data_IF_232298897087
#
_entry.id   IF_232298897087
#
_cell.length_a   1.000
_cell.length_b   1.000
_cell.length_c   1.000
_cell.angle_alpha   90.00
_cell.angle_beta   90.00
_cell.angle_gamma   90.00
#
_symmetry.space_group_name_H-M   'P 1'
#
loop_
_entity.id
_entity.type
_entity.pdbx_description
1 polymer ?
#
# COMPACT_ATOMS: atom_id res chain seq x y z
N UNK A 1 -28.61 -16.65 -27.46
CA UNK A 1 -27.24 -16.82 -26.23
C UNK A 1 -26.61 -15.65 -25.14
N UNK A 2 -27.39 -15.30 -24.34
CA UNK A 2 -27.53 -14.74 -23.04
C UNK A 2 -25.77 -14.68 -22.64
N UNK A 3 -25.37 -13.49 -23.23
CA UNK A 3 -23.82 -13.19 -22.86
C UNK A 3 -23.59 -13.02 -21.07
N UNK A 4 -23.13 -14.61 -20.77
CA UNK A 4 -22.90 -14.77 -19.07
C UNK A 4 -21.61 -13.57 -18.85
N UNK A 5 -22.25 -12.66 -18.33
CA UNK A 5 -21.80 -11.53 -17.55
C UNK A 5 -20.49 -12.29 -16.66
N UNK A 6 -19.36 -12.85 -16.77
CA UNK A 6 -18.86 -13.75 -15.57
C UNK A 6 -18.08 -12.67 -14.62
N UNK A 7 -18.89 -12.47 -13.46
CA UNK A 7 -18.33 -11.21 -12.49
C UNK A 7 -17.15 -11.92 -11.93
N UNK A 8 -16.69 -10.70 -11.73
CA UNK A 8 -15.01 -10.34 -10.91
C UNK A 8 -15.16 -11.01 -9.68
N UNK A 9 -14.83 -12.30 -9.19
CA UNK A 9 -14.56 -12.58 -7.65
C UNK A 9 -13.29 -11.96 -7.07
N UNK A 10 -13.22 -12.27 -5.94
CA UNK A 10 -12.46 -11.74 -4.92
C UNK A 10 -12.80 -12.76 -3.73
N UNK A 11 -11.02 -13.65 -3.50
CA UNK A 11 -11.14 -14.88 -2.62
C UNK A 11 -9.72 -14.62 -2.27
N UNK A 12 -9.44 -15.50 -1.02
CA UNK A 12 -8.22 -15.99 -0.15
C UNK A 12 -7.74 -16.78 -1.21
N UNK A 13 -6.28 -16.95 -1.21
CA UNK A 13 -5.60 -17.57 -2.00
C UNK A 13 -4.64 -18.64 -1.10
N UNK A 14 -4.43 -19.86 -1.52
CA UNK A 14 -3.18 -20.81 -1.11
C UNK A 14 -2.51 -20.91 -2.05
N UNK A 15 -1.41 -22.15 -1.36
CA UNK A 15 -0.03 -22.13 -2.09
C UNK A 15 -0.61 -23.34 -3.48
N UNK A 16 -1.10 -23.72 -3.76
CA UNK A 16 -1.98 -24.41 -4.89
C UNK A 16 -2.20 -23.62 -6.57
N UNK A 17 -2.12 -22.22 -5.86
CA UNK A 17 -2.06 -20.95 -6.99
C UNK A 17 -0.79 -19.56 -6.61
N UNK A 18 0.07 -20.41 -6.71
CA UNK A 18 1.39 -19.73 -6.62
C UNK A 18 1.84 -19.68 -7.99
N UNK A 19 2.16 -20.85 -8.93
CA UNK A 19 2.25 -20.35 -10.25
C UNK A 19 1.29 -19.35 -11.36
N UNK A 20 0.26 -19.33 -10.76
CA UNK A 20 -0.76 -18.22 -11.63
C UNK A 20 -0.11 -16.95 -10.97
N UNK A 21 0.19 -16.54 -9.60
CA UNK A 21 0.13 -15.63 -9.17
C UNK A 21 1.92 -15.24 -9.73
N UNK A 22 2.76 -15.75 -10.06
CA UNK A 22 4.19 -16.13 -11.18
C UNK A 22 3.99 -14.81 -12.40
N UNK A 23 2.94 -15.88 -12.65
CA UNK A 23 1.87 -15.71 -14.38
C UNK A 23 1.66 -14.11 -14.12
N UNK A 24 0.83 -14.01 -13.37
CA UNK A 24 0.32 -12.63 -13.55
C UNK A 24 1.78 -11.38 -12.98
N UNK A 25 2.31 -12.10 -12.25
CA UNK A 25 3.11 -11.10 -11.89
C UNK A 25 4.12 -10.51 -13.50
N UNK A 26 4.98 -11.72 -13.85
CA UNK A 26 5.38 -11.59 -15.39
C UNK A 26 5.03 -10.55 -16.39
N UNK A 27 3.73 -11.17 -16.56
CA UNK A 27 2.99 -10.51 -17.66
C UNK A 27 2.67 -9.35 -17.31
N UNK A 28 2.64 -8.61 -15.83
CA UNK A 28 2.72 -7.67 -15.34
C UNK A 28 4.05 -6.75 -15.64
N UNK A 29 5.22 -7.33 -15.22
CA UNK A 29 6.29 -6.65 -15.51
C UNK A 29 6.84 -6.47 -17.14
N UNK A 30 6.28 -7.46 -17.97
CA UNK A 30 6.14 -7.64 -19.32
C UNK A 30 5.81 -6.39 -19.87
N UNK A 31 4.43 -5.71 -19.31
CA UNK A 31 3.95 -4.59 -19.66
C UNK A 31 4.45 -3.11 -18.81
N UNK A 32 4.91 -3.06 -17.96
CA UNK A 32 5.60 -2.25 -17.83
C UNK A 32 6.32 -0.88 -18.45
N UNK A 33 5.59 0.55 -18.75
CA UNK A 33 6.60 1.29 -19.31
C UNK A 33 7.84 1.88 -19.00
N UNK A 34 8.38 1.58 -17.64
CA UNK A 34 9.34 1.47 -16.83
C UNK A 34 9.82 0.53 -15.72
N UNK A 35 10.88 0.08 -15.88
CA UNK A 35 11.17 -1.26 -15.02
C UNK A 35 10.97 -0.86 -13.39
N UNK A 36 11.61 0.70 -13.28
CA UNK A 36 11.26 0.85 -11.63
C UNK A 36 10.22 1.49 -11.40
N UNK A 37 8.96 1.04 -11.76
CA UNK A 37 7.64 1.19 -11.27
C UNK A 37 7.73 0.18 -10.05
N UNK A 38 7.75 -1.21 -10.70
CA UNK A 38 7.85 -1.91 -9.88
C UNK A 38 9.07 -2.85 -9.59
N UNK A 39 9.06 -3.55 -8.02
CA UNK A 39 10.01 -4.63 -8.10
C UNK A 39 9.43 -5.89 -7.59
N UNK A 40 9.48 -7.01 -8.98
CA UNK A 40 9.10 -7.70 -8.58
C UNK A 40 9.50 -8.98 -7.15
N UNK A 41 8.37 -9.43 -6.55
CA UNK A 41 8.96 -10.21 -5.54
C UNK A 41 9.44 -11.70 -6.03
N UNK A 42 10.06 -12.28 -5.02
CA UNK A 42 10.90 -13.67 -5.85
C UNK A 42 10.04 -14.34 -5.14
N UNK A 43 9.81 -16.17 -6.32
CA UNK A 43 9.21 -17.36 -5.97
C UNK A 43 9.01 -17.29 -4.59
N UNK A 44 10.04 -17.37 -3.32
CA UNK A 44 10.23 -17.29 -1.82
C UNK A 44 9.14 -16.19 -1.19
N UNK A 45 9.39 -15.23 -1.51
CA UNK A 45 8.80 -14.35 -0.97
C UNK A 45 6.98 -14.37 -1.30
N UNK A 46 6.81 -14.89 -2.81
CA UNK A 46 5.48 -15.25 -3.52
C UNK A 46 5.35 -15.98 -2.08
N UNK A 47 5.80 -17.43 -1.96
CA UNK A 47 5.47 -18.25 -1.33
C UNK A 47 4.95 -18.01 0.53
N UNK A 48 5.89 -16.80 0.76
CA UNK A 48 5.39 -16.28 2.05
C UNK A 48 3.75 -15.28 2.65
N UNK A 49 3.76 -14.60 1.35
CA UNK A 49 2.07 -14.79 1.19
C UNK A 49 1.17 -15.38 1.79
N UNK A 50 1.38 -16.84 1.22
CA UNK A 50 0.69 -18.07 1.09
C UNK A 50 0.09 -18.75 2.34
N UNK A 51 1.45 -18.49 3.22
CA UNK A 51 1.75 -19.32 4.43
C UNK A 51 1.59 -18.47 5.48
N UNK A 52 1.31 -19.24 6.73
CA UNK A 52 1.16 -17.84 7.63
C UNK A 52 1.96 -17.65 8.33
N UNK A 53 1.13 -15.96 8.78
CA UNK A 53 2.21 -15.05 8.69
C UNK A 53 1.92 -13.75 7.32
N UNK A 54 1.53 -14.91 5.89
CA UNK A 54 1.17 -14.22 5.28
C UNK A 54 -0.52 -13.92 4.81
N UNK A 55 -0.98 -13.05 4.12
CA UNK A 55 -2.16 -13.12 3.72
C UNK A 55 -2.35 -12.70 1.98
N UNK A 56 -3.17 -13.19 1.25
CA UNK A 56 -2.69 -13.21 -0.15
C UNK A 56 -4.50 -12.95 -0.43
N UNK A 57 -5.15 -12.35 -1.26
CA UNK A 57 -5.99 -12.23 -2.19
C UNK A 57 -6.00 -11.89 -3.82
N UNK A 58 -6.78 -12.83 -4.27
CA UNK A 58 -7.07 -12.63 -5.96
C UNK A 58 -7.90 -12.21 -6.34
N UNK A 59 -8.25 -11.56 -7.49
CA UNK A 59 -9.46 -11.59 -8.20
C UNK A 59 -9.61 -12.63 -9.65
N UNK A 60 -10.76 -12.75 -9.97
CA UNK A 60 -10.47 -14.02 -10.79
C UNK A 60 -12.11 -13.81 -11.61
N UNK A 61 -11.72 -13.80 -13.26
CA UNK A 61 -13.01 -13.65 -14.30
C UNK A 61 -12.86 -15.11 -14.43
N UNK A 62 -14.05 -15.81 -13.81
CA UNK A 62 -14.28 -17.33 -14.05
C UNK A 62 -13.04 -17.87 -13.34
N UNK A 63 -12.57 -18.96 -14.22
CA UNK A 63 -11.74 -19.76 -13.66
C UNK A 63 -9.79 -18.95 -13.77
N UNK A 64 -9.61 -17.83 -14.28
CA UNK A 64 -8.80 -17.28 -14.80
C UNK A 64 -8.46 -16.23 -13.39
N UNK A 65 -7.42 -16.15 -12.89
CA UNK A 65 -6.89 -15.31 -11.94
C UNK A 65 -6.22 -13.88 -12.59
N UNK A 66 -6.67 -12.54 -12.54
CA UNK A 66 -6.32 -11.46 -13.16
C UNK A 66 -5.88 -10.22 -12.15
N UNK A 67 -5.80 -10.65 -11.27
CA UNK A 67 -5.07 -9.75 -10.33
C UNK A 67 -4.91 -10.21 -8.62
N UNK A 68 -3.87 -9.68 -7.95
CA UNK A 68 -3.54 -10.20 -6.83
C UNK A 68 -3.12 -9.24 -5.56
N UNK A 69 -3.35 -9.23 -4.51
CA UNK A 69 -2.36 -8.42 -3.77
C UNK A 69 -2.11 -9.00 -2.24
N UNK A 70 -0.72 -9.44 -2.03
CA UNK A 70 -0.03 -10.06 -1.51
C UNK A 70 0.62 -8.96 0.08
N UNK A 71 0.41 -9.67 1.37
CA UNK A 71 0.56 -8.85 2.60
C UNK A 71 1.56 -9.58 3.21
N UNK A 72 2.70 -9.10 4.18
CA UNK A 72 2.89 -10.05 5.34
C UNK A 72 2.86 -8.85 6.91
N UNK A 73 2.62 -9.77 7.55
CA UNK A 73 3.25 -9.93 9.29
C UNK A 73 4.60 -10.07 8.81
N UNK A 74 5.03 -8.78 9.35
CA UNK A 74 6.21 -8.40 9.52
C UNK A 74 7.35 -8.85 11.29
N UNK A 75 6.62 -9.07 12.37
CA UNK A 75 7.20 -9.24 13.41
C UNK A 75 8.12 -8.62 13.89
N UNK A 76 9.14 -9.32 14.30
CA UNK A 76 10.76 -8.24 14.93
C UNK A 76 11.92 -8.79 13.48
N UNK A 77 10.99 -9.43 12.29
CA UNK A 77 12.37 -9.47 11.18
C UNK A 77 13.20 -8.16 11.07
N UNK A 78 14.34 -8.71 10.48
CA UNK A 78 15.38 -7.74 10.36
C UNK A 78 14.92 -6.63 9.22
N UNK A 79 14.39 -7.15 8.20
CA UNK A 79 13.99 -6.39 7.22
C UNK A 79 12.57 -5.52 7.45
N UNK A 80 11.82 -5.95 8.58
CA UNK A 80 10.97 -4.83 8.99
C UNK A 80 11.28 -3.20 8.92
N UNK A 81 10.39 -2.70 7.85
CA UNK A 81 10.15 -1.00 7.40
C UNK A 81 10.19 -0.37 8.76
N UNK A 82 9.55 -0.62 9.73
CA UNK A 82 9.17 0.01 11.04
C UNK A 82 10.60 0.07 11.76
N UNK A 83 11.55 -0.34 11.88
CA UNK A 83 12.95 0.31 12.16
C UNK A 83 13.52 1.59 11.18
N UNK A 84 13.08 1.52 10.02
CA UNK A 84 13.56 2.81 9.12
C UNK A 84 12.60 4.18 9.29
N UNK A 85 11.10 3.75 9.64
CA UNK A 85 10.21 4.58 10.16
C UNK A 85 10.09 4.96 11.51
N UNK A 86 10.85 4.57 12.15
CA UNK A 86 11.55 5.16 13.73
C UNK A 86 10.20 5.05 14.42
N UNK A 87 9.72 3.35 14.03
CA UNK A 87 8.34 3.11 14.69
C UNK A 87 8.83 2.76 16.59
N UNK A 88 7.50 2.74 17.72
CA UNK A 88 8.57 2.17 18.88
C UNK A 88 8.00 0.61 18.77
N UNK A 89 8.84 0.05 19.55
CA UNK A 89 9.00 -2.27 19.99
C UNK A 89 7.93 -2.39 19.49
N UNK A 90 7.02 -2.16 20.14
CA UNK A 90 5.32 -2.30 20.34
C UNK A 90 4.67 -2.07 19.12
N UNK A 91 4.78 -1.17 18.28
CA UNK A 91 4.38 -0.72 16.63
C UNK A 91 5.04 -1.48 15.56
N UNK A 92 6.35 -2.03 15.81
CA UNK A 92 7.08 -2.92 15.38
C UNK A 92 6.52 -4.23 14.74
N UNK A 93 6.03 -5.11 15.48
CA UNK A 93 5.70 -6.16 15.81
C UNK A 93 4.21 -5.40 15.08
N UNK A 94 3.70 -5.19 14.96
CA UNK A 94 2.24 -4.81 14.25
C UNK A 94 2.53 -4.51 12.94
N UNK A 95 3.55 -4.01 12.23
CA UNK A 95 3.58 -3.76 11.22
C UNK A 95 3.14 -4.82 9.96
N UNK A 96 2.20 -4.48 9.06
CA UNK A 96 2.00 -5.00 8.03
C UNK A 96 2.73 -4.34 6.67
N UNK A 97 3.01 -4.99 5.91
CA UNK A 97 4.25 -4.97 4.60
C UNK A 97 3.22 -5.29 3.66
N UNK A 98 2.63 -4.43 2.78
CA UNK A 98 2.15 -4.40 1.26
C UNK A 98 3.53 -4.31 0.87
N UNK A 99 3.55 -5.72 0.04
CA UNK A 99 4.23 -6.08 -0.98
C UNK A 99 4.07 -5.96 -2.37
N UNK A 100 3.33 -6.75 -2.42
CA UNK A 100 2.69 -6.86 -3.77
C UNK A 100 1.44 -6.69 -4.49
N UNK A 101 1.17 -5.94 -5.55
CA UNK A 101 -0.37 -5.82 -5.92
C UNK A 101 -0.24 -5.48 -7.54
N UNK A 102 -1.07 -6.64 -7.70
CA UNK A 102 -0.61 -6.87 -9.21
C UNK A 102 -2.25 -7.02 -9.62
N UNK A 103 -2.10 -6.14 -11.10
CA UNK A 103 -3.74 -6.18 -12.28
C UNK A 103 -3.13 -6.68 -13.35
N UNK A 104 -3.72 -7.28 -14.09
CA UNK A 104 -2.93 -7.44 -15.17
C UNK A 104 -3.63 -6.26 -15.98
N UNK A 105 -2.77 -5.74 -17.34
CA UNK A 105 -2.80 -4.83 -18.01
C UNK A 105 -4.55 -4.53 -18.87
N UNK A 106 -5.13 -5.77 -19.07
CA UNK A 106 -6.20 -5.91 -19.82
C UNK A 106 -7.91 -5.66 -18.91
N UNK A 107 -6.74 -5.92 -17.37
CA UNK A 107 -8.23 -5.36 -16.06
C UNK A 107 -7.76 -4.36 -15.48
N UNK A 108 -7.44 -3.35 -15.79
CA UNK A 108 -7.14 -2.24 -15.35
C UNK A 108 -8.20 -1.06 -15.36
N UNK A 109 -8.07 0.14 -14.81
CA UNK A 109 -9.24 0.80 -14.53
C UNK A 109 -10.97 0.65 -14.27
N UNK A 110 -10.59 -0.77 -13.71
CA UNK A 110 -12.03 -1.31 -13.12
C UNK A 110 -11.99 -1.78 -11.78
N UNK A 111 -11.21 -0.71 -11.00
CA UNK A 111 -11.19 -0.65 -9.51
C UNK A 111 -10.65 -2.14 -9.07
N UNK A 112 -10.31 -3.06 -9.73
CA UNK A 112 -9.67 -4.37 -8.83
C UNK A 112 -8.68 -4.05 -7.84
N UNK A 113 -7.69 -2.94 -7.96
CA UNK A 113 -6.59 -2.73 -6.76
C UNK A 113 -7.60 -2.51 -5.57
N UNK A 114 -8.43 -1.39 -5.51
CA UNK A 114 -9.32 -0.90 -4.39
C UNK A 114 -10.18 -2.04 -4.37
N UNK A 115 -10.59 -2.96 -4.88
CA UNK A 115 -11.57 -3.78 -4.46
C UNK A 115 -10.69 -5.17 -3.47
N UNK A 116 -9.47 -5.63 -4.10
CA UNK A 116 -8.39 -6.28 -3.40
C UNK A 116 -7.73 -5.37 -2.37
N UNK A 117 -7.47 -4.21 -1.88
CA UNK A 117 -7.53 -3.57 -0.59
C UNK A 117 -7.95 -4.20 0.52
N UNK A 118 -9.57 -3.71 0.19
CA UNK A 118 -10.92 -3.59 0.89
C UNK A 118 -11.07 -4.88 1.25
N UNK A 119 -10.82 -6.02 0.34
CA UNK A 119 -10.64 -7.36 0.81
C UNK A 119 -9.46 -7.93 1.98
N UNK A 120 -8.21 -7.52 1.79
CA UNK A 120 -7.14 -7.66 2.24
C UNK A 120 -7.47 -6.71 4.16
N UNK A 121 -7.88 -5.63 3.72
CA UNK A 121 -8.26 -4.79 5.31
C UNK A 121 -9.38 -5.03 6.02
N UNK A 122 -10.73 -5.69 5.74
CA UNK A 122 -11.58 -6.69 5.93
C UNK A 122 -10.89 -7.62 6.88
N UNK A 123 -9.85 -8.46 6.30
CA UNK A 123 -9.59 -9.62 6.70
C UNK A 123 -8.27 -8.71 7.82
N UNK A 124 -7.81 -7.85 7.59
CA UNK A 124 -6.83 -7.34 8.79
C UNK A 124 -7.97 -6.71 9.80
N UNK A 125 -9.13 -6.48 9.82
CA UNK A 125 -10.19 -5.59 10.31
C UNK A 125 -9.80 -4.34 10.38
N UNK A 126 -9.40 -3.62 9.58
CA UNK A 126 -9.42 -2.17 9.38
C UNK A 126 -10.49 -1.65 8.82
N UNK A 127 -11.07 -0.16 9.63
CA UNK A 127 -12.44 0.48 9.43
C UNK A 127 -13.70 -0.13 9.71
N UNK A 128 -13.31 -1.49 11.21
CA UNK A 128 -14.44 -1.47 11.61
C UNK A 128 -13.71 -1.11 13.17
N UNK A 129 -15.33 -0.12 13.30
CA UNK A 129 -15.20 0.71 14.57
C UNK A 129 -15.48 -0.53 16.15
N UNK A 130 -14.49 -0.68 16.88
CA UNK A 130 -13.97 -1.36 17.68
C UNK A 130 -15.27 -2.63 17.96
N UNK A 131 -15.24 -3.80 16.92
CA UNK A 131 -15.49 -5.04 17.14
C UNK A 131 -14.71 -5.82 17.12
N UNK A 132 -14.58 -6.93 18.32
CA UNK A 132 -13.86 -7.72 18.31
C UNK A 132 -13.61 -8.96 17.26
N UNK A 133 -12.67 -8.67 16.20
CA UNK A 133 -12.84 -9.95 15.38
C UNK A 133 -11.67 -10.48 16.08
N UNK A 134 -11.83 -11.86 16.40
CA UNK A 134 -10.78 -12.67 16.65
C UNK A 134 -9.78 -12.16 18.06
N UNK A 135 -8.92 -13.02 18.46
CA UNK A 135 -8.14 -12.87 19.43
C UNK A 135 -6.83 -11.84 19.49
N UNK A 136 -6.83 -11.07 17.78
CA UNK A 136 -6.17 -9.71 17.97
C UNK A 136 -6.60 -8.30 18.15
N UNK A 137 -5.73 -7.46 19.24
CA UNK A 137 -6.21 -6.39 18.67
C UNK A 137 -5.95 -5.75 17.96
N UNK A 138 -7.11 -5.49 16.73
CA UNK A 138 -7.11 -4.67 15.51
C UNK A 138 -6.54 -2.97 15.54
N UNK A 139 -6.84 -2.77 17.29
CA UNK A 139 -5.92 -1.07 16.91
C UNK A 139 -5.10 -0.87 16.38
N UNK A 140 -4.14 -1.72 16.82
CA UNK A 140 -2.11 -1.57 17.12
C UNK A 140 -1.32 -1.52 15.70
N UNK A 141 -2.36 -1.97 14.45
CA UNK A 141 -1.67 -2.27 13.20
C UNK A 141 -0.96 -0.99 12.69
N UNK A 142 0.01 -1.24 12.10
CA UNK A 142 0.80 -0.41 11.25
C UNK A 142 1.10 -0.64 9.59
N UNK A 143 0.71 -0.29 8.48
CA UNK A 143 0.57 -0.62 7.59
C UNK A 143 1.28 0.02 6.55
N UNK A 144 2.32 -0.81 5.87
CA UNK A 144 3.76 -0.21 5.20
C UNK A 144 3.69 -0.71 3.84
N UNK A 145 4.20 0.53 3.20
CA UNK A 145 4.48 0.02 1.87
C UNK A 145 5.88 0.69 1.30
N UNK A 146 6.35 0.37 0.07
CA UNK A 146 7.46 1.61 -0.63
C UNK A 146 6.86 1.41 -2.24
N UNK A 147 6.76 2.66 -2.50
CA UNK A 147 6.32 3.25 -3.97
C UNK A 147 6.88 3.85 -4.41
N UNK A 148 7.42 3.44 -6.23
CA UNK A 148 8.42 4.64 -6.58
C UNK A 148 7.62 5.61 -6.91
N UNK A 149 8.31 6.91 -6.96
CA UNK A 149 8.24 8.15 -7.16
C UNK A 149 6.96 8.44 -8.30
N UNK A 150 7.56 7.60 -9.09
CA UNK A 150 7.25 7.78 -11.06
C UNK A 150 5.43 6.88 -10.82
N UNK A 151 5.76 5.78 -9.90
CA UNK A 151 4.15 5.22 -10.01
C UNK A 151 2.92 6.21 -9.47
N UNK A 152 2.71 7.19 -10.45
CA UNK A 152 1.20 7.74 -10.38
C UNK A 152 0.47 7.24 -9.58
N UNK A 153 0.08 5.86 -10.34
CA UNK A 153 -1.50 5.07 -10.19
C UNK A 153 -1.45 4.82 -8.80
N UNK A 154 -0.29 3.95 -8.47
CA UNK A 154 -0.11 3.33 -7.12
C UNK A 154 -0.24 4.69 -5.47
N UNK A 155 0.07 5.88 -5.87
CA UNK A 155 0.64 6.75 -5.20
C UNK A 155 -0.66 7.42 -4.87
N UNK A 156 -1.20 7.66 -6.07
CA UNK A 156 -3.04 8.05 -6.11
C UNK A 156 -3.89 7.13 -5.33
N UNK A 157 -3.49 5.68 -5.35
CA UNK A 157 -4.53 4.56 -4.96
C UNK A 157 -4.19 4.38 -3.23
N UNK A 158 -2.92 4.35 -2.81
CA UNK A 158 -2.73 4.74 -1.33
C UNK A 158 -2.40 5.78 -1.02
N UNK A 159 -2.46 7.47 -1.41
CA UNK A 159 -3.42 8.06 -0.42
C UNK A 159 -5.15 8.03 -0.33
N UNK A 160 -5.70 7.75 -1.47
CA UNK A 160 -7.18 7.40 -1.60
C UNK A 160 -7.28 6.64 -0.29
N UNK A 161 -6.26 5.89 -0.30
CA UNK A 161 -6.79 4.22 1.44
C UNK A 161 -6.16 4.98 2.50
N UNK A 162 -5.85 6.84 2.86
CA UNK A 162 -5.33 6.92 3.95
C UNK A 162 -3.83 7.20 4.28
N UNK A 163 -2.96 6.56 3.27
CA UNK A 163 -1.55 6.38 3.65
C UNK A 163 -1.00 7.26 3.14
N UNK A 164 -0.06 8.29 4.21
CA UNK A 164 0.55 8.95 3.90
C UNK A 164 2.11 8.73 3.55
N UNK A 165 3.30 9.39 3.30
CA UNK A 165 4.25 9.32 3.09
C UNK A 165 5.14 9.85 4.39
N UNK A 166 6.29 8.91 5.03
CA UNK A 166 6.97 9.01 6.21
C UNK A 166 8.13 8.97 5.40
N UNK A 167 9.10 8.77 4.31
CA UNK A 167 10.36 8.99 3.87
C UNK A 167 10.00 8.81 2.71
N UNK A 168 11.47 9.02 1.53
CA UNK A 168 12.49 8.96 0.84
C UNK A 168 13.48 8.02 0.67
N UNK A 169 13.84 7.17 0.20
CA UNK A 169 14.93 6.20 0.23
C UNK A 169 15.37 5.70 -0.95
N UNK A 170 16.62 5.54 -1.21
CA UNK A 170 17.05 4.51 -1.51
C UNK A 170 16.90 3.05 -1.75
N UNK A 171 16.28 2.22 -2.31
CA UNK A 171 15.89 0.83 -2.10
C UNK A 171 15.99 0.01 -3.61
N UNK A 172 16.21 -1.55 -3.09
CA UNK A 172 16.25 -2.58 -4.39
C UNK A 172 17.35 -1.85 -5.37
N UNK A 173 18.87 -1.63 -5.22
CA UNK A 173 20.23 -1.67 -5.96
C UNK A 173 19.57 0.14 -6.24
N UNK A 174 19.47 0.91 -5.48
CA UNK A 174 19.72 2.48 -6.01
C UNK A 174 18.43 2.82 -7.03
N UNK A 175 16.96 2.27 -6.08
CA UNK A 175 15.66 2.80 -6.85
C UNK A 175 15.41 3.37 -5.84
N UNK A 176 14.79 5.13 -6.25
CA UNK A 176 13.64 5.86 -5.08
C UNK A 176 12.65 5.72 -4.94
N UNK A 177 12.52 5.31 -3.76
CA UNK A 177 11.11 4.78 -3.18
C UNK A 177 10.39 5.58 -2.18
N UNK A 178 9.13 6.18 -1.92
CA UNK A 178 8.82 6.49 -0.65
C UNK A 178 8.09 5.64 -0.14
N UNK A 179 8.70 5.84 1.49
CA UNK A 179 8.10 5.04 2.27
C UNK A 179 6.54 5.23 2.99
N UNK A 180 5.80 4.56 2.54
CA UNK A 180 4.50 5.29 2.74
C UNK A 180 4.10 4.21 3.61
N UNK A 181 3.11 4.86 5.46
CA UNK A 181 2.21 4.02 6.09
C UNK A 181 1.43 4.63 6.36
N UNK A 182 0.37 4.03 7.34
CA UNK A 182 -0.51 4.37 7.39
C UNK A 182 -0.77 3.73 9.21
N UNK A 183 -1.37 3.99 10.09
CA UNK A 183 -2.42 3.30 10.87
C UNK A 183 -3.35 2.89 11.23
N UNK A 184 -4.00 1.99 11.62
CA UNK A 184 -5.50 1.27 11.71
C UNK A 184 -6.35 2.11 12.28
N UNK A 185 -6.12 3.13 13.27
CA UNK A 185 -6.53 4.48 14.25
C UNK A 185 -6.50 5.41 13.27
N UNK A 186 -5.53 6.12 12.34
CA UNK A 186 -5.54 7.27 11.81
C UNK A 186 -6.84 7.43 11.31
N UNK A 187 -7.09 8.63 11.03
CA UNK A 187 -8.40 9.20 10.74
C UNK A 187 -7.90 9.98 9.60
N UNK A 188 -8.52 10.17 8.21
CA UNK A 188 -8.48 10.91 7.67
C UNK A 188 -7.90 12.56 7.84
N UNK A 189 -7.01 12.90 7.28
CA UNK A 189 -6.13 14.35 7.56
C UNK A 189 -7.16 15.27 6.53
N UNK A 190 -7.75 16.43 7.58
CA UNK A 190 -8.39 17.23 6.83
C UNK A 190 -7.79 18.44 7.46
N UNK A 191 -8.25 19.86 6.34
CA UNK A 191 -7.87 20.94 7.03
C UNK A 191 -6.53 21.23 7.91
N UNK A 192 -5.77 20.92 7.07
CA UNK A 192 -4.44 21.13 7.66
C UNK A 192 -3.85 22.02 6.14
N UNK A 193 -2.64 22.67 7.00
CA UNK A 193 -1.83 23.52 5.88
C UNK A 193 -0.68 22.66 5.49
N UNK A 194 -0.81 23.01 4.47
CA UNK A 194 0.86 22.48 3.99
C UNK A 194 1.52 22.69 2.84
N UNK A 195 2.70 22.22 2.70
CA UNK A 195 3.69 22.81 1.64
C UNK A 195 3.74 21.85 0.58
N UNK A 196 3.40 22.38 -0.70
CA UNK A 196 3.45 21.69 -1.83
C UNK A 196 4.74 21.66 -2.20
N UNK A 197 5.32 20.02 -2.48
CA UNK A 197 6.53 19.74 -3.64
C UNK A 197 6.23 19.19 -4.61
N UNK A 198 6.87 19.29 -6.00
CA UNK A 198 6.66 18.53 -7.05
C UNK A 198 7.49 17.26 -7.12
N UNK A 199 6.65 16.04 -7.51
CA UNK A 199 7.14 14.63 -7.11
C UNK A 199 8.48 14.35 -7.66
N UNK A 200 8.89 15.39 -8.81
CA UNK A 200 10.33 15.36 -9.38
C UNK A 200 11.36 15.48 -8.33
N UNK A 201 11.23 16.36 -7.27
CA UNK A 201 12.04 17.41 -6.33
C UNK A 201 12.57 16.70 -5.55
N UNK A 202 13.30 15.19 -5.64
CA UNK A 202 13.64 14.66 -4.75
C UNK A 202 14.48 15.31 -3.06
N UNK A 203 15.04 16.48 -3.72
CA UNK A 203 16.03 16.99 -2.26
C UNK A 203 14.87 18.08 -1.46
N UNK A 204 14.05 19.03 -2.19
CA UNK A 204 13.44 19.30 -1.58
C UNK A 204 12.28 18.20 -0.68
N UNK A 205 12.03 17.60 -0.86
CA UNK A 205 10.90 16.27 -0.32
C UNK A 205 11.82 15.62 1.25
N UNK A 206 13.06 15.03 0.38
CA UNK A 206 14.37 14.66 1.61
C UNK A 206 14.28 15.48 3.12
N UNK A 207 14.36 16.94 2.45
CA UNK A 207 14.92 17.88 3.41
C UNK A 207 13.22 17.70 4.29
N UNK A 208 12.40 18.31 3.58
CA UNK A 208 10.88 17.93 4.94
C UNK A 208 10.73 16.76 4.93
N UNK A 209 10.86 16.09 4.70
CA UNK A 209 10.95 14.48 5.33
C UNK A 209 11.75 14.27 7.02
N UNK A 210 13.33 14.83 6.92
CA UNK A 210 14.13 14.99 7.58
C UNK A 210 13.92 15.80 8.62
N UNK A 211 13.17 16.53 8.58
CA UNK A 211 12.59 17.91 9.46
C UNK A 211 11.05 17.41 10.30
N UNK A 212 11.20 16.21 9.93
CA UNK A 212 10.01 15.10 10.82
C UNK A 212 8.37 15.76 10.34
N UNK A 213 8.65 16.04 9.06
CA UNK A 213 7.08 16.40 8.10
C UNK A 213 6.95 15.17 7.64
N UNK A 214 5.28 15.28 7.02
CA UNK A 214 4.76 14.06 6.54
C UNK A 214 3.91 14.31 5.07
N UNK A 215 3.96 13.68 4.09
CA UNK A 215 3.49 13.57 2.85
C UNK A 215 2.17 13.23 3.19
N UNK A 216 1.28 14.20 2.94
CA UNK A 216 -0.03 13.41 3.59
C UNK A 216 -1.01 13.70 1.99
N UNK A 217 -0.49 14.49 1.20
CA UNK A 217 -1.72 14.61 -0.03
C UNK A 217 -1.23 14.87 -1.60
N UNK A 218 -1.48 14.33 -2.23
CA UNK A 218 -1.21 14.14 -3.77
C UNK A 218 -2.07 14.66 -4.48
N UNK A 219 -1.49 15.24 -5.41
CA UNK A 219 -2.31 15.87 -6.41
C UNK A 219 -1.52 15.45 -7.87
N UNK A 220 -2.59 15.93 -8.67
CA UNK A 220 -1.72 15.41 -10.32
C UNK A 220 -3.19 16.11 -10.99
N UNK A 221 -2.59 16.93 -11.74
CA UNK A 221 -3.63 17.07 -12.59
C UNK A 221 -3.34 16.81 -14.29
N UNK A 222 -4.57 16.62 -15.01
CA UNK A 222 -3.50 16.34 -16.87
C UNK A 222 -3.12 17.08 -17.30
N UNK A 223 -1.89 16.99 -17.64
CA UNK A 223 -0.74 17.98 -18.53
C UNK A 223 0.08 18.37 -17.08
N UNK A 224 -0.58 18.65 -16.00
CA UNK A 224 0.64 19.04 -14.99
C UNK A 224 1.47 18.14 -14.12
N UNK A 225 2.45 18.83 -13.68
CA UNK A 225 3.00 17.77 -12.45
C UNK A 225 2.25 17.14 -11.50
N UNK A 226 2.72 16.48 -10.87
CA UNK A 226 2.19 15.60 -10.25
C UNK A 226 3.17 16.08 -8.70
N UNK A 227 2.48 16.40 -7.29
CA UNK A 227 2.72 16.62 -6.26
C UNK A 227 2.08 16.21 -4.77
N UNK A 228 2.92 16.28 -4.10
CA UNK A 228 2.93 15.85 -2.63
C UNK A 228 2.80 17.11 -1.99
N UNK A 229 1.68 17.45 -0.92
CA UNK A 229 1.67 18.32 0.07
C UNK A 229 2.04 17.65 1.55
N UNK A 230 2.74 18.25 2.14
CA UNK A 230 3.65 18.46 3.34
C UNK A 230 3.23 18.76 4.31
N UNK A 231 2.93 18.16 5.54
CA UNK A 231 2.62 19.15 6.88
C UNK A 231 3.36 18.59 8.06
N UNK A 232 3.46 18.96 8.94
CA UNK A 232 4.02 18.68 10.44
C UNK A 232 3.49 17.08 11.10
N UNK A 233 3.57 16.20 11.74
CA UNK A 233 3.24 15.43 12.37
C UNK A 233 2.19 15.65 13.13
N UNK A 234 2.50 16.80 13.62
CA UNK A 234 1.23 17.12 15.02
C UNK A 234 0.20 17.40 14.53
N UNK A 235 0.39 18.74 13.36
CA UNK A 235 -1.04 18.65 12.56
C UNK A 235 -1.60 17.43 11.83
N UNK A 236 -1.15 16.13 12.27
CA UNK A 236 -1.81 15.00 11.02
C UNK A 236 -2.18 14.72 12.50
N UNK A 237 -1.78 14.46 13.26
CA UNK A 237 -1.65 13.77 14.96
C UNK A 237 -3.29 14.42 15.75
N UNK A 238 -3.17 15.68 15.49
CA UNK A 238 -4.45 16.50 16.11
C UNK A 238 -5.81 17.05 15.05
N UNK A 239 -5.31 16.20 13.71
CA UNK A 239 -6.44 16.95 12.85
C UNK A 239 -7.94 16.08 12.97
N UNK A 240 -7.70 14.67 13.98
CA UNK A 240 -8.69 14.00 14.19
C UNK A 240 -9.22 14.20 16.21
N UNK A 241 -9.14 15.00 16.00
CA UNK A 241 -9.46 15.41 17.99
C UNK A 241 -9.98 16.36 17.78
N UNK A 242 -10.75 17.26 16.43
CA UNK A 242 -11.94 18.10 16.85
C UNK A 242 -13.48 17.88 16.66
N UNK A 243 -13.87 16.33 17.03
CA UNK A 243 -15.11 16.25 16.42
C UNK A 243 -15.89 15.19 17.93
N UNK A 244 -15.18 15.83 18.90
CA UNK A 244 -15.94 15.65 20.34
C UNK A 244 -16.06 17.06 20.99
N UNK A 245 -16.74 17.85 20.78
CA UNK A 245 -17.24 19.04 21.25
C UNK A 245 -18.57 19.07 20.89
#
# INVERSE_FOLDING_TARGET
MALVHTEIQIFKVSEDRLEELLEIQKEVCERLELAELYFPVSKDEMLEFLRPGGVCYAAAHGSKLVGFFGILLMGDRPDNMGYELGLEKDEILQVVYYKAVNVLPSYRRMGLQKRLTRAVFAELGVGLQSQRAGNFEVSSRVMCATISPHNIASLKSFFDCGFWIAGLKSKFNGLQRYLMMRRCTDMPVKDVQYITVPVTDHEAQKRLLSQGMLGIQFSASPGGLAAIGYTTRDAVLNSGKDISS
#
